data_IF_980103911658
#
_entry.id   IF_980103911658
#
_cell.length_a   1.000
_cell.length_b   1.000
_cell.length_c   1.000
_cell.angle_alpha   90.00
_cell.angle_beta   90.00
_cell.angle_gamma   90.00
#
_symmetry.space_group_name_H-M   'P 1'
#
loop_
_entity.id
_entity.type
_entity.pdbx_description
1 polymer ?
#
# COMPACT_ATOMS: atom_id res chain seq x y z
N UNK A 1 -6.18 10.95 -11.03
CA UNK A 1 -6.70 10.07 -11.92
C UNK A 1 -6.95 11.05 -13.00
N UNK A 2 -6.26 10.20 -14.39
CA UNK A 2 -6.31 10.55 -15.90
C UNK A 2 -7.71 9.92 -16.05
N UNK A 3 -8.37 10.47 -17.15
CA UNK A 3 -9.93 10.49 -17.79
C UNK A 3 -10.45 8.82 -18.37
N UNK A 4 -9.21 8.22 -17.89
CA UNK A 4 -9.28 6.59 -17.80
C UNK A 4 -9.40 6.05 -16.81
N UNK A 5 -9.07 7.06 -15.47
CA UNK A 5 -9.32 6.13 -14.00
C UNK A 5 -7.76 5.58 -13.95
N UNK A 6 -7.06 5.82 -14.61
CA UNK A 6 -5.71 5.75 -14.27
C UNK A 6 -5.24 6.32 -13.04
N UNK A 7 -4.29 6.21 -12.47
CA UNK A 7 -3.12 7.05 -11.62
C UNK A 7 -2.72 7.96 -12.63
N UNK A 8 -1.89 9.17 -12.10
CA UNK A 8 -1.42 9.91 -13.07
C UNK A 8 0.08 9.82 -12.43
N UNK A 9 1.25 9.97 -13.12
CA UNK A 9 2.21 10.45 -12.94
C UNK A 9 2.87 10.95 -11.63
N UNK A 10 2.29 12.14 -11.71
CA UNK A 10 2.32 13.01 -10.37
C UNK A 10 1.85 12.35 -9.10
N UNK A 11 0.58 11.24 -9.30
CA UNK A 11 0.31 10.37 -8.04
C UNK A 11 0.96 9.56 -7.46
N UNK A 12 1.36 9.33 -8.85
CA UNK A 12 2.69 7.58 -8.49
C UNK A 12 3.90 8.48 -7.92
N UNK A 13 4.42 9.36 -8.83
CA UNK A 13 5.53 9.90 -8.48
C UNK A 13 5.32 10.11 -6.60
N UNK A 14 4.16 10.98 -6.60
CA UNK A 14 4.02 11.41 -4.40
C UNK A 14 4.07 9.79 -3.69
N UNK A 15 3.44 8.48 -4.40
CA UNK A 15 3.55 7.17 -3.74
C UNK A 15 5.29 7.04 -3.13
N UNK A 16 5.84 7.52 -4.62
CA UNK A 16 7.28 6.94 -4.76
C UNK A 16 7.84 7.57 -3.34
N UNK A 17 7.80 9.10 -3.62
CA UNK A 17 8.52 9.98 -2.73
C UNK A 17 7.73 10.14 -1.27
N UNK A 18 6.51 9.73 -0.90
CA UNK A 18 6.29 9.78 0.21
C UNK A 18 7.29 9.49 1.49
N UNK A 19 7.37 10.54 2.51
CA UNK A 19 8.31 10.26 3.62
C UNK A 19 7.55 9.27 4.73
N UNK A 20 8.15 8.08 4.65
CA UNK A 20 7.79 7.26 5.94
C UNK A 20 8.34 7.55 7.25
N UNK A 21 8.85 9.02 7.04
CA UNK A 21 9.25 8.70 8.72
C UNK A 21 8.88 10.05 9.31
N UNK A 22 8.54 10.74 8.60
CA UNK A 22 8.04 12.70 9.07
C UNK A 22 6.19 12.25 8.89
N UNK A 23 5.67 11.68 7.60
CA UNK A 23 4.44 11.66 7.24
C UNK A 23 3.55 10.14 7.33
N UNK A 24 2.30 10.54 8.03
CA UNK A 24 1.77 9.39 8.62
C UNK A 24 1.86 8.27 7.03
N UNK A 25 2.25 7.08 7.73
CA UNK A 25 1.83 5.99 6.34
C UNK A 25 0.37 5.25 6.23
N UNK A 26 -0.63 5.81 7.54
CA UNK A 26 -1.78 5.05 7.25
C UNK A 26 -2.84 6.06 6.17
N UNK A 27 -1.65 7.72 5.98
CA UNK A 27 -2.64 8.90 5.20
C UNK A 27 -2.07 8.28 3.96
N UNK A 28 -1.12 7.96 3.62
CA UNK A 28 -0.25 6.76 2.31
C UNK A 28 -1.59 5.84 1.87
N UNK A 29 -1.64 5.33 3.03
CA UNK A 29 -2.75 3.67 2.39
C UNK A 29 -4.24 4.33 2.00
N UNK A 30 -4.32 5.12 3.12
CA UNK A 30 -6.11 6.05 2.24
C UNK A 30 -5.82 7.03 0.92
N UNK A 31 -4.81 7.47 0.93
CA UNK A 31 -4.64 8.00 -0.49
C UNK A 31 -4.50 6.83 -1.61
N UNK A 32 -3.59 6.31 -1.66
CA UNK A 32 -3.66 4.64 -2.38
C UNK A 32 -4.91 4.19 -2.49
N UNK A 33 -5.94 4.00 -1.24
CA UNK A 33 -7.42 3.23 -1.45
C UNK A 33 -7.74 4.31 -2.14
N UNK A 34 -8.04 5.91 -2.16
CA UNK A 34 -8.72 6.54 -3.16
C UNK A 34 -8.35 6.53 -4.41
N UNK A 35 -7.25 6.42 -4.91
CA UNK A 35 -6.89 5.42 -6.52
C UNK A 35 -6.56 4.50 -6.76
N UNK A 36 -6.94 3.56 -5.84
CA UNK A 36 -7.55 2.35 -6.19
C UNK A 36 -8.53 1.55 -6.90
N UNK A 37 -8.41 0.92 -7.91
CA UNK A 37 -9.28 0.35 -8.65
C UNK A 37 -9.90 -0.63 -8.09
N UNK A 38 -11.15 -1.09 -8.04
CA UNK A 38 -11.99 -1.81 -7.05
C UNK A 38 -11.74 -1.51 -5.82
N UNK A 39 -11.70 -0.45 -4.63
CA UNK A 39 -11.34 -0.75 -3.41
C UNK A 39 -11.83 -1.83 -2.80
N UNK A 40 -13.13 -1.67 -2.69
CA UNK A 40 -13.42 -2.33 -1.91
C UNK A 40 -14.13 -4.12 -1.83
N UNK A 41 -13.05 -4.31 -2.62
CA UNK A 41 -12.67 -5.68 -3.19
C UNK A 41 -10.91 -6.07 -2.67
N UNK A 42 -10.41 -5.32 -3.43
CA UNK A 42 -8.87 -5.02 -3.56
C UNK A 42 -7.99 -4.69 -2.67
N UNK A 43 -8.85 -3.65 -1.68
CA UNK A 43 -7.79 -2.65 -0.43
C UNK A 43 -8.80 -3.37 0.44
N UNK A 44 -8.11 -4.27 1.00
CA UNK A 44 -8.58 -4.89 2.74
C UNK A 44 -8.16 -4.34 3.57
N UNK A 45 -8.70 -4.08 4.40
CA UNK A 45 -7.60 -3.60 6.22
C UNK A 45 -8.63 -4.08 7.49
N UNK A 46 -7.46 -4.65 7.70
CA UNK A 46 -7.57 -5.52 8.99
C UNK A 46 -7.11 -5.46 10.37
N UNK A 47 -7.51 -5.71 11.68
CA UNK A 47 -6.82 -5.72 12.71
C UNK A 47 -6.31 -6.89 12.67
N UNK A 48 -5.10 -6.98 13.07
CA UNK A 48 -4.47 -8.33 13.40
C UNK A 48 -2.98 -7.89 14.58
N UNK A 49 -2.34 -9.52 14.34
CA UNK A 49 -0.86 -9.44 15.10
C UNK A 49 0.31 -10.08 14.09
N UNK A 50 1.65 -9.05 13.88
CA UNK A 50 2.74 -9.43 13.68
C UNK A 50 3.10 -10.83 13.44
N UNK A 51 3.44 -11.33 12.31
CA UNK A 51 3.42 -12.59 12.43
C UNK A 51 4.60 -13.20 12.67
N UNK A 52 5.78 -11.87 13.67
CA UNK A 52 6.78 -12.25 14.07
C UNK A 52 6.33 -12.37 15.90
N UNK A 53 6.92 -11.10 16.27
CA UNK A 53 6.67 -10.90 17.91
C UNK A 53 4.88 -10.40 18.35
N UNK A 54 3.97 -10.61 17.51
CA UNK A 54 2.52 -10.94 18.05
C UNK A 54 1.80 -9.43 18.30
N UNK A 55 2.74 -8.52 18.09
CA UNK A 55 2.92 -7.14 18.14
C UNK A 55 1.10 -6.66 17.85
N UNK A 56 0.30 -5.90 18.36
CA UNK A 56 -0.85 -5.50 17.32
C UNK A 56 -0.41 -4.64 16.48
N UNK A 57 -1.20 -4.67 15.25
CA UNK A 57 -0.60 -3.82 14.17
C UNK A 57 -1.97 -4.07 13.13
N UNK A 58 -2.10 -3.10 11.91
CA UNK A 58 -2.82 -2.91 10.97
C UNK A 58 -2.67 -3.91 9.61
N UNK A 59 -2.95 -5.15 9.63
CA UNK A 59 -3.06 -5.52 8.14
C UNK A 59 -3.83 -4.89 7.05
N UNK A 60 -2.63 -4.79 5.71
CA UNK A 60 -3.29 -4.47 4.52
C UNK A 60 -2.73 -5.99 3.78
N UNK A 61 -4.21 -6.01 2.89
CA UNK A 61 -4.05 -6.94 1.81
C UNK A 61 -4.55 -6.06 0.38
N UNK A 62 -3.51 -6.10 -0.60
CA UNK A 62 -3.82 -5.32 -1.74
C UNK A 62 -3.98 -6.05 -3.10
N UNK A 63 -4.66 -6.69 -3.73
CA UNK A 63 -4.91 -7.25 -4.80
C UNK A 63 -5.47 -6.45 -6.06
N UNK A 64 -4.61 -6.28 -7.12
CA UNK A 64 -4.13 -5.70 -8.04
C UNK A 64 -5.75 -6.00 -9.19
N UNK A 65 -6.06 -7.55 -8.68
CA UNK A 65 -7.15 -8.17 -10.09
C UNK A 65 -6.82 -8.39 -11.36
N UNK A 66 -5.30 -8.18 -11.59
CA UNK A 66 -4.46 -8.00 -12.80
C UNK A 66 -4.75 -6.49 -13.83
N UNK A 67 -5.49 -5.63 -12.70
CA UNK A 67 -5.63 -4.35 -13.48
C UNK A 67 -4.36 -3.08 -13.67
N UNK A 68 -4.29 -3.03 -14.76
CA UNK A 68 -2.59 -2.74 -14.59
C UNK A 68 -2.20 -1.33 -14.16
N UNK A 69 -3.08 -0.06 -13.83
CA UNK A 69 -2.65 1.04 -12.72
C UNK A 69 -2.54 0.64 -11.28
N UNK A 70 -3.46 -0.35 -10.85
CA UNK A 70 -3.21 -1.11 -9.38
C UNK A 70 -1.57 -1.65 -9.58
N UNK A 71 -1.51 -2.28 -10.88
CA UNK A 71 0.16 -2.70 -10.38
C UNK A 71 1.29 -0.90 -10.58
N UNK A 72 0.72 -0.46 -11.12
CA UNK A 72 1.68 1.12 -11.75
C UNK A 72 1.79 1.61 -10.13
N UNK A 73 0.88 1.64 -9.34
CA UNK A 73 0.84 1.92 -7.94
C UNK A 73 1.84 1.28 -7.03
N UNK A 74 1.43 0.04 -7.24
CA UNK A 74 2.18 -1.06 -6.48
C UNK A 74 4.00 -0.72 -6.64
N UNK A 75 4.14 -0.77 -8.10
CA UNK A 75 5.90 -0.40 -8.01
C UNK A 75 6.02 0.90 -8.27
N UNK A 76 5.27 2.27 -7.67
CA UNK A 76 5.20 3.18 -7.01
C UNK A 76 5.54 2.93 -5.62
N UNK A 77 4.85 1.93 -4.90
CA UNK A 77 4.84 1.62 -3.68
C UNK A 77 6.11 0.88 -3.62
N UNK A 78 6.74 -0.02 -4.23
CA UNK A 78 7.84 -0.41 -4.50
C UNK A 78 9.03 0.48 -4.50
N UNK A 79 9.25 1.48 -5.02
CA UNK A 79 10.24 2.29 -5.18
C UNK A 79 10.35 3.29 -4.12
N UNK A 80 9.23 3.35 -2.96
CA UNK A 80 9.21 3.69 -1.75
C UNK A 80 10.43 3.27 -0.91
N UNK A 81 11.41 3.14 -0.88
CA UNK A 81 12.37 2.27 -0.22
C UNK A 81 11.86 1.84 1.39
N UNK A 82 11.80 3.08 2.18
CA UNK A 82 10.80 3.07 3.30
C UNK A 82 9.91 2.34 3.86
N UNK A 83 8.66 2.68 3.20
CA UNK A 83 7.64 2.14 2.75
C UNK A 83 7.79 0.33 2.66
N UNK A 84 8.87 -0.06 1.93
CA UNK A 84 9.11 -1.60 1.16
C UNK A 84 9.47 -2.28 2.17
N UNK A 85 10.50 -1.62 2.74
CA UNK A 85 11.96 -2.32 3.69
C UNK A 85 10.80 -2.55 4.81
N UNK A 86 10.04 -1.63 5.75
CA UNK A 86 9.32 -1.53 7.15
C UNK A 86 8.41 -2.42 6.72
N UNK A 87 7.08 -2.18 5.61
CA UNK A 87 6.27 -2.80 5.85
C UNK A 87 5.42 -4.09 4.92
N UNK A 88 6.45 -4.12 4.32
CA UNK A 88 6.22 -5.39 3.06
C UNK A 88 6.24 -6.48 4.42
N UNK A 89 5.47 -7.50 4.15
CA UNK A 89 5.46 -9.06 4.46
C UNK A 89 5.75 -10.03 3.30
N UNK A 90 4.72 -10.00 2.20
CA UNK A 90 4.84 -11.02 1.41
C UNK A 90 4.27 -10.20 -0.06
N UNK A 91 4.46 -11.27 -1.02
CA UNK A 91 3.79 -11.38 -2.59
C UNK A 91 3.44 -12.60 -2.91
N UNK A 92 2.60 -12.55 -3.41
CA UNK A 92 2.12 -13.95 -4.54
C UNK A 92 1.72 -13.58 -5.67
N UNK A 93 2.25 -14.39 -6.60
CA UNK A 93 1.79 -13.96 -8.15
C UNK A 93 0.37 -14.02 -8.50
N UNK A 94 0.31 -12.99 -8.94
CA UNK A 94 -1.23 -12.65 -9.82
C UNK A 94 -1.72 -11.44 -8.74
N UNK A 95 -0.84 -10.79 -8.12
CA UNK A 95 -0.97 -9.38 -7.64
C UNK A 95 -1.34 -9.60 -6.62
N UNK A 96 -1.13 -10.24 -5.40
CA UNK A 96 -1.33 -10.26 -3.90
C UNK A 96 -0.15 -9.54 -3.16
N UNK A 97 -0.71 -8.72 -2.61
CA UNK A 97 0.84 -8.49 -0.95
C UNK A 97 -0.03 -7.73 -0.26
N UNK A 98 0.72 -8.28 0.49
CA UNK A 98 0.58 -8.37 2.00
C UNK A 98 1.52 -7.47 2.90
N UNK A 99 0.96 -6.18 3.50
CA UNK A 99 1.40 -5.51 4.66
C UNK A 99 1.26 -5.55 6.34
N UNK A 100 1.83 -5.05 6.95
CA UNK A 100 1.53 -5.16 8.45
C UNK A 100 2.17 -3.87 9.08
N UNK A 101 1.39 -2.96 8.98
CA UNK A 101 1.53 -1.92 9.71
C UNK A 101 1.48 -2.05 11.31
N UNK A 102 2.71 -1.62 11.88
CA UNK A 102 2.97 -1.48 13.47
C UNK A 102 2.48 -0.30 13.68
N UNK A 103 1.97 0.04 14.74
CA UNK A 103 1.88 1.27 15.33
C UNK A 103 3.44 1.35 16.32
N UNK A 104 3.70 2.50 15.75
CA UNK A 104 4.90 3.31 16.48
C UNK A 104 4.28 3.87 17.36
N UNK A 105 4.43 3.54 18.87
CA UNK A 105 3.80 4.56 19.93
C UNK A 105 5.39 5.62 19.95
N UNK A 106 4.99 6.71 19.54
CA UNK A 106 5.87 7.67 20.07
C UNK A 106 5.91 7.79 21.69
#
# INVERSE_FOLDING_TARGET
MNRDGYPTDDELERIEKWDCLEESVMDLLDYIKSLWNWPDWGFVKRNGRTQGFRKKCIKFELHTGGWSGNESIIYALQKNFMFWSFYWVTSHRGGHYYFEIREFKK
#
